data_IF_025407285361
#
_entry.id   IF_025407285361
#
_cell.length_a   1.000
_cell.length_b   1.000
_cell.length_c   1.000
_cell.angle_alpha   90.00
_cell.angle_beta   90.00
_cell.angle_gamma   90.00
#
_symmetry.space_group_name_H-M   'P 1'
#
loop_
_entity.id
_entity.type
_entity.pdbx_description
1 polymer ?
#
# COMPACT_ATOMS: atom_id res chain seq x y z
N UNK A 1 17.97 -4.52 6.83
CA UNK A 1 16.41 -5.19 8.20
C UNK A 1 15.94 -6.41 7.43
N UNK A 2 15.13 -6.58 7.97
CA UNK A 2 14.49 -7.73 6.98
C UNK A 2 13.28 -7.27 8.00
N UNK A 3 12.46 -7.39 7.51
CA UNK A 3 10.68 -7.18 7.30
C UNK A 3 11.06 -8.52 8.00
N UNK A 4 10.13 -8.34 9.22
CA UNK A 4 8.98 -9.95 9.48
C UNK A 4 8.43 -10.24 8.69
N UNK A 5 8.83 -11.35 8.29
CA UNK A 5 7.62 -12.21 7.14
C UNK A 5 6.35 -12.19 7.70
N UNK A 6 6.40 -12.67 9.20
CA UNK A 6 5.06 -13.08 9.57
C UNK A 6 4.01 -11.65 9.43
N UNK A 7 4.75 -10.33 9.64
CA UNK A 7 4.00 -8.98 9.76
C UNK A 7 3.58 -8.78 7.94
N UNK A 8 4.30 -9.01 7.14
CA UNK A 8 4.29 -8.44 5.71
C UNK A 8 3.17 -9.68 5.44
N UNK A 9 3.11 -11.19 5.91
CA UNK A 9 1.96 -11.60 5.34
C UNK A 9 0.91 -11.40 5.66
N UNK A 10 0.40 -11.01 7.13
CA UNK A 10 -0.35 -10.20 7.81
C UNK A 10 -0.98 -9.26 6.88
N UNK A 11 0.27 -8.28 6.33
CA UNK A 11 -0.95 -7.20 5.69
C UNK A 11 -1.23 -7.65 4.44
N UNK A 12 -0.72 -8.79 3.55
CA UNK A 12 -0.91 -9.23 2.35
C UNK A 12 -2.35 -9.66 2.56
N UNK A 13 -2.69 -10.97 3.58
CA UNK A 13 -3.76 -11.52 3.97
C UNK A 13 -5.11 -10.36 4.37
N UNK A 14 -4.65 -9.35 4.75
CA UNK A 14 -5.95 -8.32 5.12
C UNK A 14 -5.95 -7.49 4.36
N UNK A 15 -5.40 -6.98 3.36
CA UNK A 15 -5.56 -6.53 2.58
C UNK A 15 -6.41 -6.51 1.41
N UNK A 16 -5.91 -8.19 1.03
CA UNK A 16 -7.00 -9.01 0.27
C UNK A 16 -8.11 -9.06 0.73
N UNK A 17 -8.44 -9.33 1.89
CA UNK A 17 -9.64 -9.81 2.35
C UNK A 17 -10.87 -8.32 2.67
N UNK A 18 -9.70 -7.53 2.61
CA UNK A 18 -10.98 -6.35 2.48
C UNK A 18 -11.13 -5.46 1.21
N UNK A 19 -10.67 -6.35 0.46
CA UNK A 19 -10.37 -5.35 -0.97
C UNK A 19 -9.84 -3.72 -0.85
N UNK A 20 -8.47 -3.75 -0.06
CA UNK A 20 -7.99 -2.56 0.21
C UNK A 20 -6.49 -2.58 -1.03
N UNK A 21 -6.79 -1.12 -1.41
CA UNK A 21 -5.26 -0.32 -1.82
C UNK A 21 -4.84 -0.19 -0.98
N UNK A 22 -3.08 0.22 -0.86
CA UNK A 22 -2.32 0.62 -0.03
C UNK A 22 -1.52 1.43 -1.54
N UNK A 23 -1.64 2.88 -0.45
CA UNK A 23 -1.07 4.05 -1.35
C UNK A 23 0.02 4.83 -0.74
N UNK A 24 1.44 4.58 -0.81
CA UNK A 24 2.89 5.20 -0.44
C UNK A 24 3.47 6.23 -0.74
N UNK A 25 3.67 7.31 0.46
CA UNK A 25 4.43 8.30 -0.14
C UNK A 25 5.92 8.29 -0.81
N UNK A 26 6.31 8.16 -1.66
CA UNK A 26 7.92 8.73 -2.10
C UNK A 26 8.47 8.77 -0.38
N UNK A 27 8.67 8.93 0.51
CA UNK A 27 9.19 9.08 1.87
C UNK A 27 9.08 8.02 2.60
N UNK A 28 8.37 7.68 2.44
CA UNK A 28 7.69 6.18 3.43
C UNK A 28 9.40 4.90 3.32
N UNK A 29 9.64 4.48 4.64
CA UNK A 29 10.56 3.60 4.28
C UNK A 29 10.46 2.27 3.55
N UNK A 30 11.50 1.84 2.70
CA UNK A 30 11.62 0.90 1.89
C UNK A 30 10.62 -0.12 1.89
N UNK A 31 10.73 -0.79 2.82
CA UNK A 31 9.93 -1.70 3.66
C UNK A 31 8.22 -1.35 3.57
N UNK A 32 7.54 -0.21 3.40
CA UNK A 32 6.33 0.13 2.99
C UNK A 32 6.01 0.30 1.78
N UNK A 33 7.06 0.66 0.82
CA UNK A 33 7.07 0.87 -0.50
C UNK A 33 7.21 -0.46 -1.77
N UNK A 34 7.70 -1.41 -0.83
CA UNK A 34 7.75 -2.39 -1.24
C UNK A 34 6.12 -3.27 -0.80
N UNK A 35 5.46 -3.04 -0.11
CA UNK A 35 3.97 -3.54 0.63
C UNK A 35 2.56 -2.42 -0.54
N UNK A 36 3.14 -1.71 -1.12
CA UNK A 36 2.19 -0.73 -1.28
C UNK A 36 1.70 -1.24 -3.15
N UNK A 37 0.91 -0.94 -3.43
CA UNK A 37 0.27 -0.98 -4.51
C UNK A 37 0.42 0.29 -5.68
N UNK A 38 0.72 1.58 -5.17
CA UNK A 38 1.46 2.34 -5.59
C UNK A 38 2.10 3.24 -5.08
N UNK A 39 3.13 3.81 -5.29
CA UNK A 39 4.32 4.88 -4.93
C UNK A 39 4.33 6.07 -5.39
N UNK A 40 4.40 6.62 -4.85
CA UNK A 40 4.26 8.32 -6.12
C UNK A 40 4.29 9.82 -4.78
N UNK A 41 3.83 10.67 -5.36
CA UNK A 41 3.92 12.13 -4.87
C UNK A 41 2.56 12.55 -4.64
N UNK A 42 1.82 13.89 -4.29
CA UNK A 42 0.88 13.59 -3.80
C UNK A 42 -0.40 13.89 -4.68
N UNK A 43 0.46 14.04 -6.09
CA UNK A 43 -0.53 14.46 -7.10
C UNK A 43 -0.72 13.18 -7.55
N UNK A 44 0.18 12.13 -8.48
CA UNK A 44 0.02 10.97 -8.36
C UNK A 44 -0.73 9.83 -7.39
N UNK A 45 -0.45 9.70 -6.28
CA UNK A 45 -1.21 8.89 -5.40
C UNK A 45 -2.73 9.90 -5.90
N UNK A 46 -2.51 11.22 -5.30
CA UNK A 46 -4.26 11.85 -5.73
C UNK A 46 -4.98 10.67 -6.69
N UNK A 47 -4.75 10.74 -8.23
CA UNK A 47 -5.02 10.09 -9.30
C UNK A 47 -5.10 8.88 -9.67
N UNK A 48 -4.10 8.01 -8.44
CA UNK A 48 -4.55 6.57 -8.59
C UNK A 48 -6.34 6.60 -7.36
N UNK A 49 -5.92 7.00 -6.36
CA UNK A 49 -6.39 7.32 -5.41
C UNK A 49 -8.03 7.34 -6.20
N UNK A 50 -8.19 8.04 -7.14
CA UNK A 50 -9.81 8.76 -8.06
C UNK A 50 -10.07 7.38 -8.82
N UNK A 51 -8.59 6.53 -9.33
CA UNK A 51 -9.19 5.30 -10.15
C UNK A 51 -9.32 4.23 -9.50
N UNK A 52 -9.19 3.70 -8.16
CA UNK A 52 -9.31 2.66 -7.23
C UNK A 52 -10.85 2.55 -7.31
N UNK A 53 -11.06 0.99 -7.19
CA UNK A 53 -12.66 0.00 -6.77
C UNK A 53 -12.22 -0.32 -6.29
N UNK A 54 -10.93 -0.22 -5.18
CA UNK A 54 -11.23 -0.48 -3.49
C UNK A 54 -12.09 -0.21 -2.73
N UNK A 55 -12.21 -0.85 -1.60
CA UNK A 55 -13.43 -0.41 -1.07
C UNK A 55 -12.47 0.14 0.48
N UNK A 56 -11.41 0.35 0.43
CA UNK A 56 -10.53 0.62 1.86
C UNK A 56 -8.92 1.30 1.14
N UNK A 57 -9.31 2.63 0.75
CA UNK A 57 -7.43 2.84 0.75
C UNK A 57 -6.42 3.14 2.16
N UNK A 58 -5.52 2.79 2.41
CA UNK A 58 -4.17 2.93 3.51
C UNK A 58 -3.06 3.96 2.94
#
# INVERSE_FOLDING_TARGET
MKCDDRIVNEILELKKRRNAVILAHNYQIPEIQDLADHVGDSLGLSIEAAKTSADIIV
#
